data_IF_343462878628
#
_entry.id   IF_343462878628
#
_cell.length_a   1.000
_cell.length_b   1.000
_cell.length_c   1.000
_cell.angle_alpha   90.00
_cell.angle_beta   90.00
_cell.angle_gamma   90.00
#
_symmetry.space_group_name_H-M   'P 1'
#
loop_
_entity.id
_entity.type
_entity.pdbx_description
1 polymer ?
#
# COMPACT_ATOMS: atom_id res chain seq x y z
N UNK A 1 -5.52 31.10 -22.87
CA UNK A 1 -6.32 30.65 -21.44
C UNK A 1 -7.59 29.90 -21.18
N UNK A 2 -8.31 29.14 -22.01
CA UNK A 2 -9.30 28.35 -21.57
C UNK A 2 -9.78 27.39 -22.08
N UNK A 3 -8.81 26.26 -22.18
CA UNK A 3 -8.59 24.68 -22.60
C UNK A 3 -7.90 24.04 -21.70
N UNK A 4 -7.25 24.43 -20.54
CA UNK A 4 -6.94 23.43 -19.52
C UNK A 4 -8.58 22.86 -18.41
N UNK A 5 -9.42 23.86 -18.19
CA UNK A 5 -10.22 23.65 -17.40
C UNK A 5 -11.45 23.30 -17.67
N UNK A 6 -11.38 22.16 -18.71
CA UNK A 6 -12.76 20.97 -19.59
C UNK A 6 -12.34 19.44 -18.88
N UNK A 7 -10.81 19.39 -18.75
CA UNK A 7 -10.59 17.96 -19.03
C UNK A 7 -10.29 17.30 -16.94
N UNK A 8 -10.44 18.52 -16.59
CA UNK A 8 -10.97 17.78 -14.57
C UNK A 8 -11.85 17.59 -14.35
N UNK A 9 -13.16 18.46 -15.29
CA UNK A 9 -14.37 17.91 -14.96
C UNK A 9 -14.98 16.74 -15.64
N UNK A 10 -14.62 15.97 -16.47
CA UNK A 10 -14.52 14.53 -16.78
C UNK A 10 -14.39 13.56 -16.08
N UNK A 11 -13.51 13.30 -14.82
CA UNK A 11 -13.12 12.23 -14.07
C UNK A 11 -13.97 11.96 -13.36
N UNK A 12 -14.81 13.58 -12.43
CA UNK A 12 -15.49 13.44 -11.00
C UNK A 12 -16.74 13.12 -11.94
N UNK A 13 -17.12 13.10 -12.60
CA UNK A 13 -18.74 12.47 -13.38
C UNK A 13 -18.73 10.66 -13.34
N UNK A 14 -17.24 10.48 -13.63
CA UNK A 14 -17.68 8.68 -14.09
C UNK A 14 -17.62 8.29 -12.25
N UNK A 15 -16.86 9.01 -11.31
CA UNK A 15 -16.88 8.34 -9.99
C UNK A 15 -18.07 8.45 -9.46
N UNK A 16 -19.01 9.28 -9.21
CA UNK A 16 -20.63 9.23 -9.10
C UNK A 16 -21.86 8.38 -9.49
N UNK A 17 -20.88 8.22 -10.83
CA UNK A 17 -22.15 7.07 -11.49
C UNK A 17 -22.71 5.52 -10.92
N UNK A 18 -21.29 5.34 -10.26
CA UNK A 18 -21.60 3.87 -9.67
C UNK A 18 -21.93 3.47 -8.21
N UNK A 19 -22.35 5.03 -7.23
CA UNK A 19 -22.39 5.03 -5.97
C UNK A 19 -24.74 5.00 -5.99
N UNK A 20 -25.07 4.98 -7.34
CA UNK A 20 -26.47 5.41 -7.46
C UNK A 20 -27.42 4.08 -7.95
N UNK A 21 -26.98 3.11 -7.63
CA UNK A 21 -27.48 1.54 -8.51
C UNK A 21 -27.88 0.36 -6.88
N UNK A 22 -28.05 1.06 -6.00
CA UNK A 22 -28.27 0.03 -5.05
C UNK A 22 -29.51 0.99 -3.99
N UNK A 23 -30.66 0.70 -4.95
CA UNK A 23 -32.10 0.95 -4.19
C UNK A 23 -33.40 0.93 -5.11
N UNK A 24 -33.85 -0.28 -5.65
CA UNK A 24 -35.09 -0.81 -5.97
C UNK A 24 -35.20 -2.11 -5.96
N UNK A 25 -36.08 -2.61 -5.33
CA UNK A 25 -36.64 -4.00 -4.89
C UNK A 25 -37.41 -4.77 -5.59
N UNK A 26 -37.10 -6.22 -5.71
CA UNK A 26 -38.00 -7.09 -5.97
C UNK A 26 -38.66 -7.29 -7.64
N UNK A 27 -37.72 -8.52 -8.23
CA UNK A 27 -38.54 -9.81 -8.51
C UNK A 27 -38.12 -10.79 -8.96
N UNK A 28 -38.48 -11.71 -8.65
CA UNK A 28 -37.98 -12.95 -9.27
C UNK A 28 -38.05 -13.83 -10.29
N UNK A 29 -36.91 -13.89 -10.98
CA UNK A 29 -36.83 -15.03 -11.84
C UNK A 29 -35.83 -15.82 -11.51
N UNK A 30 -36.31 -17.22 -12.23
CA UNK A 30 -35.26 -18.63 -12.19
C UNK A 30 -33.91 -18.23 -13.03
N UNK A 31 -33.30 -18.87 -12.62
CA UNK A 31 -31.96 -18.75 -13.22
C UNK A 31 -31.92 -19.86 -14.80
N UNK A 32 -31.12 -18.66 -15.82
CA UNK A 32 -31.02 -19.47 -17.55
C UNK A 32 -29.59 -19.10 -17.18
N UNK A 33 -29.11 -20.25 -18.05
CA UNK A 33 -27.95 -20.39 -18.45
C UNK A 33 -26.65 -19.38 -17.72
N UNK A 34 -25.26 -19.50 -17.58
CA UNK A 34 -24.41 -18.78 -17.61
C UNK A 34 -23.66 -18.99 -19.40
N UNK A 35 -24.18 -18.08 -19.83
CA UNK A 35 -22.95 -17.61 -21.18
C UNK A 35 -21.46 -16.83 -20.43
N UNK A 36 -20.98 -17.10 -20.40
CA UNK A 36 -19.44 -16.72 -20.62
C UNK A 36 -18.78 -15.92 -20.44
N UNK A 37 -19.09 -14.76 -19.73
CA UNK A 37 -18.60 -13.08 -19.79
C UNK A 37 -17.68 -13.44 -18.86
N UNK A 38 -16.41 -13.30 -19.59
CA UNK A 38 -15.11 -13.34 -19.28
C UNK A 38 -15.24 -11.41 -18.37
N UNK A 39 -14.97 -11.63 -17.44
CA UNK A 39 -15.35 -10.37 -16.18
C UNK A 39 -13.45 -9.71 -16.81
N UNK A 40 -13.66 -8.51 -16.90
CA UNK A 40 -12.43 -7.73 -17.58
C UNK A 40 -11.34 -7.83 -16.39
N UNK A 41 -10.66 -8.37 -16.20
CA UNK A 41 -9.69 -8.64 -15.40
C UNK A 41 -9.24 -6.80 -15.07
N UNK A 42 -8.96 -6.64 -14.19
CA UNK A 42 -8.72 -5.16 -13.81
C UNK A 42 -6.84 -4.96 -13.73
N UNK A 43 -6.55 -4.45 -14.78
CA UNK A 43 -4.93 -4.29 -14.98
C UNK A 43 -4.60 -2.81 -14.06
N UNK A 44 -3.27 -2.99 -13.20
CA UNK A 44 -3.16 -2.01 -13.03
C UNK A 44 -1.76 -2.07 -13.06
N UNK A 45 -0.69 -0.71 -13.78
CA UNK A 45 0.36 -0.45 -13.95
C UNK A 45 1.50 -0.24 -12.51
N UNK A 46 2.59 -0.60 -12.30
CA UNK A 46 3.58 -1.33 -11.23
C UNK A 46 4.27 0.14 -11.70
N UNK A 47 4.53 0.45 -10.80
CA UNK A 47 5.91 2.40 -11.08
C UNK A 47 6.94 1.36 -12.45
N UNK A 48 7.47 0.72 -12.63
CA UNK A 48 8.41 0.12 -13.89
C UNK A 48 7.33 0.20 -15.05
N UNK A 49 6.27 0.42 -14.87
CA UNK A 49 5.27 0.80 -16.50
C UNK A 49 4.33 -1.17 -16.50
N UNK A 50 5.46 -2.26 -15.96
CA UNK A 50 4.78 -3.35 -16.17
C UNK A 50 3.20 -3.30 -15.85
N UNK A 51 2.24 -4.08 -16.39
CA UNK A 51 1.11 -3.88 -16.02
C UNK A 51 0.76 -5.29 -15.70
N UNK A 52 -0.22 -5.09 -14.31
CA UNK A 52 -0.29 -6.41 -13.66
C UNK A 52 -1.94 -6.46 -13.45
N UNK A 53 -2.38 -7.54 -13.95
CA UNK A 53 -3.88 -8.00 -13.22
C UNK A 53 -4.03 -8.41 -11.99
N UNK A 54 -4.81 -7.83 -11.42
CA UNK A 54 -5.77 -7.81 -10.60
C UNK A 54 -6.22 -8.81 -9.73
N UNK A 55 -5.57 -9.92 -8.67
CA UNK A 55 -6.22 -11.10 -8.49
C UNK A 55 -7.79 -10.81 -8.79
N UNK A 56 -8.35 -12.05 -8.55
CA UNK A 56 -9.63 -12.26 -8.35
C UNK A 56 -10.27 -12.43 -7.19
N UNK A 57 -10.88 -11.69 -6.39
CA UNK A 57 -11.37 -11.85 -4.68
C UNK A 57 -12.78 -12.05 -4.89
N UNK A 58 -12.65 -13.46 -3.98
CA UNK A 58 -13.97 -13.70 -3.20
C UNK A 58 -14.12 -14.22 -2.06
N UNK A 59 -15.33 -14.26 -1.56
CA UNK A 59 -15.49 -14.31 -0.57
C UNK A 59 -15.35 -16.29 0.50
N UNK A 60 -14.61 -16.29 0.83
CA UNK A 60 -14.72 -17.85 1.97
C UNK A 60 -15.68 -18.42 2.70
N UNK A 61 -15.65 -19.75 2.70
CA UNK A 61 -15.99 -20.16 3.30
C UNK A 61 -16.48 -19.91 5.01
N UNK A 62 -15.24 -19.56 5.47
CA UNK A 62 -14.80 -19.01 6.78
C UNK A 62 -15.54 -17.60 6.99
N UNK A 63 -16.06 -16.43 5.81
CA UNK A 63 -16.45 -15.27 5.98
C UNK A 63 -15.26 -14.04 5.88
N UNK A 64 -13.73 -14.79 5.59
CA UNK A 64 -12.95 -13.93 4.96
C UNK A 64 -12.58 -13.75 3.16
N UNK A 65 -11.60 -13.83 2.96
CA UNK A 65 -11.43 -13.41 1.38
C UNK A 65 -10.56 -14.92 1.36
N UNK A 66 -10.70 -14.98 -0.16
CA UNK A 66 -9.75 -15.63 -0.91
C UNK A 66 -9.58 -14.67 -2.58
N UNK A 67 -8.05 -14.82 -2.83
CA UNK A 67 -7.66 -13.98 -3.67
C UNK A 67 -6.69 -14.95 -4.76
N UNK A 68 -7.16 -14.90 -5.52
CA UNK A 68 -6.97 -15.91 -7.02
C UNK A 68 -6.14 -14.98 -8.19
N UNK A 69 -4.82 -14.84 -7.83
CA UNK A 69 -3.69 -14.43 -9.04
C UNK A 69 -3.37 -14.67 -10.05
N UNK A 70 -3.16 -14.83 -10.94
CA UNK A 70 -3.01 -15.29 -12.57
C UNK A 70 -1.80 -15.13 -12.93
N UNK A 71 -0.70 -15.85 -13.03
CA UNK A 71 0.12 -15.42 -13.92
C UNK A 71 0.69 -15.44 -15.38
N UNK A 72 1.43 -14.66 -15.71
CA UNK A 72 1.75 -14.35 -17.06
C UNK A 72 1.72 -15.85 -18.03
N UNK A 73 2.06 -16.65 -17.16
CA UNK A 73 1.82 -18.40 -17.90
C UNK A 73 0.42 -18.81 -17.81
N UNK A 74 -0.49 -18.38 -17.29
CA UNK A 74 -1.77 -18.64 -16.97
C UNK A 74 -1.80 -19.54 -15.98
N UNK A 75 -0.51 -19.62 -14.84
CA UNK A 75 -0.94 -20.63 -13.42
C UNK A 75 -1.22 -19.49 -12.99
N UNK A 76 -2.15 -20.29 -11.54
CA UNK A 76 -2.95 -19.85 -10.69
C UNK A 76 -2.52 -19.64 -9.03
N UNK A 77 -2.50 -18.82 -8.67
CA UNK A 77 -2.29 -19.06 -7.06
C UNK A 77 -3.37 -18.27 -6.60
N UNK A 78 -3.61 -19.23 -5.10
CA UNK A 78 -4.71 -18.63 -4.32
C UNK A 78 -4.52 -18.19 -3.29
N UNK A 79 -4.13 -17.05 -2.32
CA UNK A 79 -3.92 -16.94 -1.23
C UNK A 79 -5.52 -16.71 -0.50
N UNK A 80 -5.34 -17.56 0.80
CA UNK A 80 -6.48 -17.20 1.41
C UNK A 80 -6.12 -16.48 2.99
N UNK A 81 -7.25 -15.63 3.59
CA UNK A 81 -7.53 -14.38 4.67
C UNK A 81 -8.39 -14.61 5.06
N UNK A 82 -8.51 -15.45 6.36
CA UNK A 82 -9.69 -15.27 7.12
C UNK A 82 -9.78 -14.63 7.89
N UNK A 83 -9.48 -13.69 8.10
CA UNK A 83 -9.16 -12.54 8.72
C UNK A 83 -9.07 -10.81 8.11
N UNK A 84 -9.17 -11.19 6.72
CA UNK A 84 -10.11 -9.71 5.43
C UNK A 84 -11.12 -9.98 5.49
N UNK A 85 -12.11 -9.28 6.06
CA UNK A 85 -13.18 -9.12 5.22
C UNK A 85 -13.67 -8.92 3.92
N UNK A 86 -14.87 -9.25 3.24
CA UNK A 86 -14.99 -9.16 2.22
C UNK A 86 -14.99 -7.28 1.37
N UNK A 87 -16.32 -6.82 2.72
CA UNK A 87 -16.23 -5.46 2.99
C UNK A 87 -15.41 -4.18 3.54
N UNK A 88 -14.19 -4.73 4.06
CA UNK A 88 -13.50 -4.32 4.69
C UNK A 88 -12.97 -3.08 3.71
N UNK A 89 -12.65 -1.53 4.41
CA UNK A 89 -11.82 -0.25 3.97
C UNK A 89 -10.55 -0.68 2.54
N UNK A 90 -9.96 -1.67 3.39
CA UNK A 90 -8.52 -2.48 2.98
C UNK A 90 -8.22 -3.45 1.71
N UNK A 91 -9.76 -4.08 1.09
CA UNK A 91 -9.64 -4.84 0.63
C UNK A 91 -9.03 -4.92 -0.80
N UNK A 92 -9.30 -3.59 -1.50
CA UNK A 92 -8.24 -3.37 -2.63
C UNK A 92 -6.89 -3.25 -2.45
N UNK A 93 -6.62 -2.54 -1.34
CA UNK A 93 -5.00 -2.48 -1.33
C UNK A 93 -4.55 -3.63 -0.82
N UNK A 94 -5.11 -4.64 0.04
CA UNK A 94 -4.87 -6.13 -0.27
C UNK A 94 -4.78 -6.77 -0.87
N UNK A 95 -5.88 -6.68 -2.15
CA UNK A 95 -5.80 -7.27 -3.62
C UNK A 95 -4.48 -7.08 -4.42
N UNK A 96 -4.10 -5.58 -4.35
CA UNK A 96 -3.19 -4.82 -5.08
C UNK A 96 -2.05 -5.44 -4.74
N UNK A 97 -1.39 -5.25 -3.08
CA UNK A 97 -0.18 -5.55 -2.65
C UNK A 97 -0.02 -7.57 -2.46
N UNK A 98 -0.58 -7.95 -2.83
CA UNK A 98 -1.05 -9.39 -2.99
C UNK A 98 -0.70 -10.04 -4.50
N UNK A 99 -1.36 -9.73 -5.00
CA UNK A 99 -1.43 -9.32 -6.75
C UNK A 99 0.03 -8.86 -7.46
N UNK A 100 0.43 -8.01 -6.66
CA UNK A 100 2.06 -7.21 -6.80
C UNK A 100 3.06 -7.71 -6.57
N UNK A 101 2.86 -9.18 -5.75
CA UNK A 101 3.75 -9.72 -4.48
C UNK A 101 4.58 -8.60 -3.81
N UNK A 102 3.86 -7.37 -3.59
CA UNK A 102 4.75 -6.35 -2.52
C UNK A 102 4.51 -6.99 -1.09
N UNK A 103 3.54 -7.65 -0.90
CA UNK A 103 3.12 -8.29 0.65
C UNK A 103 2.54 -9.78 0.40
N UNK A 104 2.39 -10.19 0.98
CA UNK A 104 2.33 -11.85 1.36
C UNK A 104 1.22 -12.04 2.83
N UNK A 105 0.79 -12.88 3.09
CA UNK A 105 -0.03 -13.45 4.58
C UNK A 105 1.05 -13.95 4.79
N UNK A 106 0.59 -14.89 6.57
CA UNK A 106 1.79 -15.42 7.26
C UNK A 106 1.70 -16.95 5.91
N UNK A 107 2.80 -17.48 6.61
CA UNK A 107 2.92 -19.03 5.81
C UNK A 107 2.88 -19.58 6.65
N UNK A 108 2.18 -19.26 8.11
CA UNK A 108 1.93 -20.36 9.22
C UNK A 108 -0.19 -20.58 9.43
N UNK A 109 -0.42 -19.67 8.77
CA UNK A 109 -1.73 -19.55 8.66
C UNK A 109 -2.16 -18.69 7.42
N UNK A 110 -3.94 -18.96 7.33
CA UNK A 110 -4.63 -18.10 6.38
C UNK A 110 -5.14 -16.53 6.81
N UNK A 111 -3.83 -16.09 7.11
CA UNK A 111 -4.51 -14.67 7.76
C UNK A 111 -3.01 -13.67 6.88
N UNK A 112 -3.89 -12.28 6.49
CA UNK A 112 -3.52 -11.34 6.26
C UNK A 112 -2.39 -10.64 7.43
N UNK A 113 -2.92 -10.50 8.61
CA UNK A 113 -3.12 -10.05 9.77
C UNK A 113 -3.15 -8.44 9.70
N UNK A 114 -4.47 -8.00 8.94
CA UNK A 114 -4.49 -6.26 8.38
C UNK A 114 -4.06 -5.59 9.59
N UNK A 115 -4.56 -5.56 10.92
CA UNK A 115 -4.52 -4.37 12.39
C UNK A 115 -3.44 -4.62 12.56
N UNK A 116 -2.12 -5.68 12.55
CA UNK A 116 -0.68 -5.83 12.93
C UNK A 116 -0.09 -4.77 12.34
N UNK A 117 0.39 -4.14 13.10
CA UNK A 117 1.78 -3.64 12.68
C UNK A 117 2.91 -3.64 11.79
N UNK A 118 3.56 -2.81 10.77
CA UNK A 118 4.72 -3.41 10.06
C UNK A 118 6.07 -2.44 10.85
N UNK A 119 6.76 -3.81 10.26
CA UNK A 119 8.35 -3.83 11.15
C UNK A 119 8.89 -2.76 10.35
N UNK A 120 9.74 -1.76 10.40
CA UNK A 120 10.76 -0.98 9.83
C UNK A 120 10.97 -2.30 9.10
N UNK A 121 11.88 -3.26 9.16
CA UNK A 121 12.42 -3.99 7.60
C UNK A 121 11.21 -4.51 6.85
N UNK A 122 10.42 -4.76 7.38
CA UNK A 122 9.22 -5.33 6.55
C UNK A 122 8.73 -3.77 5.65
N UNK A 123 8.72 -3.03 6.17
CA UNK A 123 8.71 -1.66 5.56
C UNK A 123 9.62 -1.63 4.28
N UNK A 124 10.58 -1.64 4.63
CA UNK A 124 12.01 -1.04 3.68
C UNK A 124 12.11 -2.56 2.61
N UNK A 125 11.48 -3.78 2.83
CA UNK A 125 11.20 -5.34 2.03
C UNK A 125 10.39 -4.83 1.08
N UNK A 126 9.47 -4.14 0.90
CA UNK A 126 8.39 -3.52 0.06
C UNK A 126 8.84 -2.62 -0.93
N UNK A 127 9.14 -1.41 -0.08
CA UNK A 127 9.99 -0.66 -1.07
C UNK A 127 10.94 -0.70 -1.73
N UNK A 128 11.68 -1.92 -1.06
CA UNK A 128 12.97 -2.39 -2.12
C UNK A 128 12.04 -2.74 -3.45
N UNK A 129 10.94 -3.78 -3.07
CA UNK A 129 10.79 -4.53 -4.27
C UNK A 129 9.96 -3.25 -5.33
N UNK A 130 9.10 -2.44 -4.54
CA UNK A 130 8.23 -1.44 -5.51
C UNK A 130 9.46 -0.38 -5.93
N UNK A 131 10.49 -0.26 -5.64
CA UNK A 131 11.46 0.54 -6.55
C UNK A 131 12.34 -0.32 -7.26
N UNK A 132 12.18 -1.41 -7.32
CA UNK A 132 13.26 -2.66 -8.54
C UNK A 132 14.77 -2.45 -7.87
N UNK A 133 15.00 -2.37 -6.53
CA UNK A 133 16.10 -2.03 -5.64
C UNK A 133 17.04 -3.30 -6.14
N UNK A 134 18.24 -3.26 -6.48
CA UNK A 134 18.97 -3.74 -6.44
C UNK A 134 20.23 -4.24 -5.02
N UNK A 135 20.85 -5.35 -5.24
CA UNK A 135 21.56 -5.66 -4.13
C UNK A 135 22.78 -4.65 -3.72
N UNK A 136 23.09 -4.30 -2.46
CA UNK A 136 24.36 -3.48 -2.50
C UNK A 136 25.12 -3.56 -0.89
N UNK A 137 26.35 -3.22 -1.22
CA UNK A 137 26.66 -3.49 0.10
C UNK A 137 26.51 -1.91 1.53
N UNK A 138 25.82 -2.58 2.18
CA UNK A 138 25.87 -1.34 3.29
C UNK A 138 26.78 -0.56 3.53
N UNK A 139 27.05 0.73 3.63
CA UNK A 139 27.69 1.77 3.76
C UNK A 139 27.57 2.08 5.37
N UNK A 140 26.29 2.29 5.78
CA UNK A 140 25.73 2.40 7.03
C UNK A 140 26.18 0.87 7.99
N UNK A 141 26.77 1.19 9.43
CA UNK A 141 27.28 0.47 10.59
C UNK A 141 25.92 0.41 11.47
N UNK A 142 25.12 -0.50 11.98
CA UNK A 142 24.17 -0.36 13.05
C UNK A 142 24.18 -1.49 14.03
N UNK A 143 24.83 -1.25 15.40
CA UNK A 143 25.11 -2.16 16.11
C UNK A 143 24.27 -3.29 16.51
N UNK A 144 22.89 -3.00 16.47
CA UNK A 144 21.67 -4.50 16.31
C UNK A 144 22.08 -5.32 15.15
N UNK A 145 22.43 -4.80 14.10
CA UNK A 145 22.91 -5.82 12.65
C UNK A 145 23.99 -6.25 12.53
N UNK A 146 24.92 -5.84 13.82
CA UNK A 146 26.34 -6.98 13.77
C UNK A 146 25.80 -8.26 13.91
N UNK A 147 26.14 -9.48 12.53
CA UNK A 147 25.85 -10.64 12.30
C UNK A 147 26.48 -10.80 11.72
N UNK A 148 26.76 -12.14 11.53
CA UNK A 148 27.25 -12.70 10.26
C UNK A 148 26.97 -12.09 8.68
N UNK A 149 26.07 -11.53 8.36
CA UNK A 149 25.49 -10.67 7.40
C UNK A 149 24.34 -11.44 6.42
N UNK A 150 24.03 -12.47 7.13
CA UNK A 150 23.05 -13.70 6.50
C UNK A 150 21.73 -13.68 6.75
N UNK A 151 21.61 -12.59 7.47
CA UNK A 151 19.95 -12.13 7.58
C UNK A 151 19.07 -11.85 6.79
N UNK A 152 18.08 -12.30 6.40
CA UNK A 152 17.09 -12.54 4.85
C UNK A 152 17.06 -11.07 4.91
N UNK A 153 16.81 -10.00 5.52
CA UNK A 153 16.52 -8.40 5.39
C UNK A 153 17.82 -7.31 5.08
N UNK A 154 19.54 -8.26 5.22
CA UNK A 154 20.57 -7.13 4.80
C UNK A 154 20.46 -6.41 3.84
N UNK A 155 20.06 -6.98 2.12
CA UNK A 155 20.00 -6.10 1.64
C UNK A 155 18.98 -4.86 1.24
N UNK A 156 18.05 -5.13 1.89
CA UNK A 156 16.61 -3.93 2.16
C UNK A 156 17.38 -3.08 3.19
N UNK A 157 17.45 -3.23 4.10
CA UNK A 157 18.33 -2.23 5.28
C UNK A 157 19.52 -1.57 4.30
N UNK A 158 20.48 -2.36 3.78
CA UNK A 158 21.63 -1.51 3.03
C UNK A 158 21.15 -0.90 1.65
N UNK A 159 19.82 -0.97 1.17
CA UNK A 159 19.32 -0.46 0.08
C UNK A 159 18.75 0.92 0.37
N UNK A 160 17.83 0.94 1.30
CA UNK A 160 17.06 1.74 2.20
C UNK A 160 17.66 2.92 2.69
N UNK A 161 18.81 2.23 3.42
CA UNK A 161 19.82 3.18 4.20
C UNK A 161 21.23 4.33 3.38
N UNK A 162 21.38 3.44 2.20
CA UNK A 162 22.29 3.59 1.17
C UNK A 162 21.50 4.95 0.58
N UNK A 163 20.40 4.90 0.15
CA UNK A 163 19.65 5.82 -0.32
C UNK A 163 19.07 6.83 -0.04
N UNK A 164 19.24 6.80 1.54
CA UNK A 164 18.92 7.72 3.15
C UNK A 164 17.49 7.69 2.61
N UNK A 165 16.68 6.82 2.44
CA UNK A 165 14.68 6.96 2.20
C UNK A 165 14.90 7.10 3.94
N UNK A 166 15.81 5.93 4.56
CA UNK A 166 14.89 5.27 6.02
C UNK A 166 16.35 5.64 6.62
N UNK A 167 16.60 6.32 7.88
CA UNK A 167 18.05 6.24 8.53
C UNK A 167 17.68 5.26 10.05
N UNK A 168 18.64 4.55 10.96
CA UNK A 168 18.74 4.77 12.24
C UNK A 168 18.38 5.36 12.80
N UNK A 169 17.87 4.90 14.42
CA UNK A 169 17.27 5.42 15.03
C UNK A 169 18.28 6.80 15.91
N UNK A 170 19.03 7.34 15.63
CA UNK A 170 20.48 7.94 15.81
C UNK A 170 21.17 7.78 17.28
N UNK A 171 20.74 6.52 17.70
CA UNK A 171 21.47 5.70 18.83
C UNK A 171 22.57 4.49 18.38
N UNK A 172 22.78 4.77 16.98
CA UNK A 172 23.47 3.49 16.21
C UNK A 172 22.74 2.55 15.68
N UNK A 173 21.68 2.22 15.89
CA UNK A 173 20.84 1.04 15.71
C UNK A 173 19.89 1.07 14.54
N UNK A 174 19.67 0.24 13.66
CA UNK A 174 18.37 0.52 12.85
C UNK A 174 16.79 -0.05 13.35
N UNK A 175 16.70 -1.00 14.46
CA UNK A 175 15.41 -1.40 14.98
C UNK A 175 14.65 -2.39 13.84
N UNK A 176 15.42 -3.17 13.45
CA UNK A 176 14.45 -3.90 12.06
C UNK A 176 13.52 -4.22 12.59
N UNK A 177 13.06 -4.96 13.79
CA UNK A 177 11.88 -4.94 13.89
C UNK A 177 11.05 -4.44 15.39
N UNK A 178 11.25 -3.54 15.22
CA UNK A 178 10.61 -2.14 15.68
C UNK A 178 9.31 -1.57 14.48
N UNK A 179 7.84 -1.27 15.03
CA UNK A 179 7.67 -0.88 14.14
C UNK A 179 7.43 0.56 13.66
N UNK A 180 7.41 0.77 12.46
CA UNK A 180 7.27 2.17 11.77
C UNK A 180 6.02 3.11 12.20
N UNK A 181 6.51 4.37 12.65
CA UNK A 181 5.36 5.15 12.59
C UNK A 181 4.38 5.67 11.67
N UNK A 182 3.34 6.50 11.75
CA UNK A 182 3.04 6.75 10.46
C UNK A 182 3.72 8.04 9.88
N UNK A 183 4.25 8.45 10.78
CA UNK A 183 4.80 9.69 10.29
C UNK A 183 6.07 9.04 9.64
N UNK A 184 6.57 8.09 9.96
CA UNK A 184 8.23 7.70 9.39
C UNK A 184 8.12 7.10 8.52
N UNK A 185 7.13 6.44 8.15
CA UNK A 185 6.49 5.78 6.68
C UNK A 185 6.32 7.16 5.53
N UNK A 186 5.48 7.85 6.09
CA UNK A 186 5.72 9.03 5.35
C UNK A 186 6.75 9.53 5.05
N UNK A 187 7.41 10.32 5.94
CA UNK A 187 8.84 10.23 5.87
C UNK A 187 9.57 9.65 4.29
N UNK A 188 9.67 8.29 4.28
CA UNK A 188 10.17 7.80 3.87
C UNK A 188 9.76 7.71 2.28
N UNK A 189 8.54 7.20 1.89
CA UNK A 189 7.70 8.06 0.64
C UNK A 189 7.90 8.83 0.38
N UNK A 190 7.82 10.18 0.87
CA UNK A 190 8.51 11.29 0.80
C UNK A 190 9.49 11.38 -0.57
N UNK A 191 10.84 10.90 0.75
CA UNK A 191 11.43 11.13 0.34
C UNK A 191 12.12 9.62 -0.96
N UNK A 192 11.59 8.65 -1.19
CA UNK A 192 11.73 8.16 -2.23
C UNK A 192 10.60 8.97 -3.51
N UNK A 193 9.63 9.65 -2.92
CA UNK A 193 9.61 10.29 -4.46
C UNK A 193 10.18 11.49 -4.65
N UNK A 194 11.25 11.98 -4.01
CA UNK A 194 12.47 12.78 -4.42
C UNK A 194 12.03 13.88 -3.91
N UNK A 195 11.26 14.22 -2.49
CA UNK A 195 10.89 15.58 -1.73
C UNK A 195 9.99 16.62 -2.95
N UNK A 196 9.23 16.17 -3.42
CA UNK A 196 8.42 16.64 -3.93
C UNK A 196 7.80 18.04 -3.37
N UNK A 197 8.32 19.41 -4.08
CA UNK A 197 7.08 20.73 -3.34
C UNK A 197 5.78 20.59 -2.65
N UNK A 198 5.34 20.35 -1.45
CA UNK A 198 4.19 20.04 -0.89
C UNK A 198 2.86 21.29 -1.61
N UNK A 199 2.12 20.55 -2.07
CA UNK A 199 0.68 21.45 -2.49
C UNK A 199 0.27 22.02 -2.01
N UNK A 200 0.66 22.12 -0.44
CA UNK A 200 -0.45 22.55 0.53
C UNK A 200 -0.10 22.44 1.81
N UNK A 201 -0.69 22.73 2.75
CA UNK A 201 0.15 22.77 4.50
C UNK A 201 -0.75 21.71 5.17
N UNK A 202 -0.38 21.04 6.51
CA UNK A 202 -1.25 20.62 7.38
C UNK A 202 -2.25 21.17 7.44
N UNK A 203 -3.07 22.29 6.89
CA UNK A 203 -4.47 22.88 7.15
C UNK A 203 -5.19 21.30 6.52
N UNK A 204 -6.41 21.41 7.67
CA UNK A 204 -7.08 20.81 7.60
C UNK A 204 -6.76 18.65 8.03
N UNK A 205 -5.54 18.45 8.16
CA UNK A 205 -5.40 17.55 8.94
C UNK A 205 -5.51 17.37 10.44
N UNK A 206 -6.09 16.82 11.17
CA UNK A 206 -6.46 16.95 12.18
C UNK A 206 -5.38 16.81 13.89
N UNK A 207 -4.72 16.01 13.40
CA UNK A 207 -3.47 15.67 14.12
C UNK A 207 -2.12 16.67 13.73
N UNK A 208 -2.26 17.62 13.25
CA UNK A 208 -1.28 18.91 12.63
C UNK A 208 -0.01 19.00 12.99
N UNK A 209 -0.90 19.22 15.27
CA UNK A 209 0.28 19.27 16.18
C UNK A 209 1.25 18.50 17.02
N UNK A 210 0.79 17.12 15.99
CA UNK A 210 1.91 15.95 16.59
C UNK A 210 2.39 15.96 15.63
N UNK A 211 2.42 16.45 14.51
CA UNK A 211 3.62 15.97 13.25
C UNK A 211 4.86 16.95 13.87
N UNK A 212 5.88 16.13 13.74
CA UNK A 212 7.26 16.44 14.09
C UNK A 212 7.60 17.85 13.04
N UNK A 213 8.81 18.29 13.53
CA UNK A 213 9.09 19.86 12.69
C UNK A 213 9.86 19.12 11.19
N UNK A 214 10.54 17.60 11.46
CA UNK A 214 11.14 17.00 10.40
C UNK A 214 9.54 16.10 9.25
N UNK A 215 8.77 16.19 10.20
CA UNK A 215 7.42 15.12 9.14
C UNK A 215 7.01 16.20 8.85
N UNK A 216 7.30 17.44 8.39
CA UNK A 216 5.98 18.73 8.56
C UNK A 216 5.40 18.45 6.78
N UNK A 217 6.84 18.48 5.55
CA UNK A 217 6.53 18.19 4.41
C UNK A 217 6.38 16.88 4.02
N UNK A 218 6.34 16.19 4.33
CA UNK A 218 6.20 14.65 3.89
C UNK A 218 4.92 14.32 4.45
N UNK A 219 4.04 14.85 5.62
CA UNK A 219 2.94 14.61 6.27
C UNK A 219 2.21 15.33 5.14
N UNK A 220 2.69 17.03 5.06
CA UNK A 220 1.75 17.82 4.11
C UNK A 220 1.48 17.34 2.30
N UNK A 221 2.52 16.76 2.29
CA UNK A 221 2.88 16.08 0.56
C UNK A 221 1.47 15.30 0.39
N UNK A 222 1.92 13.96 1.72
CA UNK A 222 0.74 12.89 1.84
C UNK A 222 -0.62 13.36 1.72
N UNK A 223 -0.72 14.34 2.73
CA UNK A 223 -2.09 14.87 3.38
C UNK A 223 -2.81 15.49 1.60
N UNK A 224 -2.23 16.46 1.16
CA UNK A 224 -2.74 17.12 -0.05
C UNK A 224 -2.65 16.25 -1.19
N UNK A 225 -2.18 15.25 -1.04
CA UNK A 225 -2.41 14.52 -2.53
C UNK A 225 -3.12 13.46 -2.56
N UNK A 226 -3.87 12.89 -1.72
CA UNK A 226 -4.80 12.12 -1.48
C UNK A 226 -4.05 10.42 -0.90
N UNK A 227 -2.87 10.66 -0.72
CA UNK A 227 -2.01 9.38 -0.07
C UNK A 227 -2.88 8.75 1.25
N UNK A 228 -2.92 10.22 2.14
CA UNK A 228 -3.86 9.22 3.00
C UNK A 228 -4.97 10.33 3.33
N UNK A 229 -6.01 9.57 3.94
CA UNK A 229 -7.53 10.40 4.07
C UNK A 229 -7.90 9.60 5.19
N UNK A 230 -8.79 10.83 5.95
CA UNK A 230 -9.47 10.24 7.21
C UNK A 230 -10.70 9.24 7.25
N UNK A 231 -11.34 9.36 5.54
CA UNK A 231 -12.52 8.69 5.57
C UNK A 231 -12.24 7.33 5.90
N UNK A 232 -11.50 6.70 5.89
CA UNK A 232 -11.54 4.92 6.31
C UNK A 232 -10.50 4.94 7.22
N UNK A 233 -9.59 5.68 7.65
CA UNK A 233 -9.07 5.19 8.88
C UNK A 233 -8.17 6.32 9.34
N UNK A 234 -7.80 6.34 10.62
CA UNK A 234 -6.88 7.07 11.54
C UNK A 234 -5.77 7.24 11.21
N UNK A 235 -5.03 8.33 10.67
CA UNK A 235 -3.68 8.34 10.51
C UNK A 235 -2.66 9.30 11.40
N UNK A 236 -2.59 8.49 12.69
CA UNK A 236 -2.00 9.20 13.82
C UNK A 236 -0.47 9.31 13.60
N UNK A 237 0.18 10.68 13.57
CA UNK A 237 2.03 10.48 13.16
C UNK A 237 2.79 9.63 14.05
N UNK A 238 2.85 9.68 15.19
CA UNK A 238 3.08 8.62 15.98
C UNK A 238 2.94 6.85 16.74
N UNK A 239 1.80 6.93 15.54
CA UNK A 239 1.33 5.61 16.27
C UNK A 239 2.10 4.52 14.86
N UNK A 240 2.34 3.27 15.34
CA UNK A 240 2.82 2.50 14.06
C UNK A 240 1.38 2.16 13.36
N UNK A 241 1.88 1.77 12.00
CA UNK A 241 0.70 2.00 10.93
C UNK A 241 0.65 0.48 11.07
N UNK A 242 -0.60 0.33 10.46
CA UNK A 242 -1.18 -1.67 10.45
C UNK A 242 -0.42 -2.12 8.59
N UNK A 243 -0.75 -2.86 9.19
CA UNK A 243 -0.60 -3.94 7.65
C UNK A 243 -1.47 -3.40 6.93
N UNK A 244 -2.33 -3.25 7.13
CA UNK A 244 -4.07 -2.59 5.78
C UNK A 244 -3.53 -1.41 5.80
N UNK A 245 -3.02 -0.37 6.64
CA UNK A 245 -2.87 0.86 6.36
C UNK A 245 -1.51 1.20 5.78
N UNK A 246 -0.65 0.29 5.12
CA UNK A 246 0.66 0.01 5.05
C UNK A 246 0.37 -0.19 3.45
N UNK A 247 -0.93 -1.31 3.19
CA UNK A 247 -1.33 -1.55 1.71
C UNK A 247 -1.78 -0.79 0.92
N UNK A 248 -3.03 0.09 1.73
CA UNK A 248 -3.18 1.24 1.07
C UNK A 248 -2.31 2.60 0.86
N UNK A 249 -0.95 2.53 1.68
CA UNK A 249 -0.36 3.32 0.88
C UNK A 249 0.91 2.84 -0.21
N UNK A 250 0.99 1.96 0.15
CA UNK A 250 2.13 1.24 -1.05
C UNK A 250 1.02 1.51 -2.53
N UNK A 251 -0.13 1.14 -2.40
CA UNK A 251 -1.31 1.10 -3.75
C UNK A 251 -1.34 2.54 -4.53
N UNK A 252 -1.63 3.50 -3.36
CA UNK A 252 -1.73 4.77 -3.44
C UNK A 252 -0.38 5.45 -4.09
N UNK A 253 -0.11 5.24 -3.64
CA UNK A 253 1.89 5.09 -4.06
C UNK A 253 1.79 5.05 -5.52
N UNK A 254 1.73 3.78 -5.61
CA UNK A 254 1.91 3.30 -7.13
C UNK A 254 1.06 4.16 -8.06
N UNK A 255 0.38 4.51 -7.69
CA UNK A 255 -0.99 5.15 -9.00
C UNK A 255 -0.49 6.46 -8.99
N UNK A 256 0.34 7.17 -8.21
CA UNK A 256 1.14 8.48 -8.10
C UNK A 256 2.45 8.63 -9.20
N UNK A 257 3.28 7.76 -9.02
CA UNK A 257 4.25 7.57 -9.88
C UNK A 257 3.97 7.50 -11.19
N UNK A 258 2.98 7.28 -11.79
CA UNK A 258 2.82 7.08 -12.95
C UNK A 258 3.11 7.85 -14.45
#
# INVERSE_FOLDING_TARGET
MRKVKLLAALVLVLAVMVALKCCNGKEKETPEALTNDQEAVETIAKPDGEEVSLGVVAENESGGVSITVTGEDGAQETYVFEDVAPDSWYIDAVNYVVSTGLMKGSEEAPVFQPEYGIQRVQFAAVLYRLAGGEHEVAKNKFSDLEGDGTEWFMDYVAWITNHGYMNGKGDGTFDPYGFITCEVALIVLYRLAGEPEPEGTLEGYPYAPKVSSEGRDAVAWAWNSGLINEEECVWYPTQAISRAQGAALFMRYSAMTK
#
